data_IF_303944555633
#
_entry.id   IF_303944555633
#
_cell.length_a   1.000
_cell.length_b   1.000
_cell.length_c   1.000
_cell.angle_alpha   90.00
_cell.angle_beta   90.00
_cell.angle_gamma   90.00
#
_symmetry.space_group_name_H-M   'P 1'
#
loop_
_entity.id
_entity.type
_entity.pdbx_description
1 polymer ?
#
# COMPACT_ATOMS: atom_id res chain seq x y z
N UNK A 1 -19.02 -7.29 25.08
CA UNK A 1 -17.66 -8.06 24.41
C UNK A 1 -17.90 -8.76 22.98
N UNK A 2 -17.79 -8.12 21.72
CA UNK A 2 -17.87 -8.51 20.70
C UNK A 2 -17.65 -9.65 19.98
N UNK A 3 -18.33 -10.56 20.29
CA UNK A 3 -18.28 -12.00 19.67
C UNK A 3 -18.16 -11.90 18.28
N UNK A 4 -17.29 -12.20 17.94
CA UNK A 4 -17.41 -12.73 16.54
C UNK A 4 -17.81 -14.28 16.03
N UNK A 5 -18.68 -14.07 15.08
CA UNK A 5 -19.02 -15.97 14.52
C UNK A 5 -17.96 -16.50 13.97
N UNK A 6 -18.22 -17.58 14.17
CA UNK A 6 -16.58 -18.21 13.77
C UNK A 6 -16.58 -18.24 12.11
N UNK A 7 -17.90 -17.84 11.47
CA UNK A 7 -18.19 -17.33 9.97
C UNK A 7 -17.09 -16.21 9.45
N UNK A 8 -17.30 -14.68 10.56
CA UNK A 8 -16.92 -13.92 10.15
C UNK A 8 -15.20 -13.68 10.64
N UNK A 9 -15.01 -14.43 11.23
CA UNK A 9 -13.64 -14.84 11.37
C UNK A 9 -12.83 -15.60 10.19
N UNK A 10 -13.22 -16.40 9.69
CA UNK A 10 -12.89 -17.01 8.68
C UNK A 10 -12.81 -16.26 7.52
N UNK A 11 -14.26 -15.27 6.96
CA UNK A 11 -14.60 -14.67 5.67
C UNK A 11 -13.29 -13.34 5.62
N UNK A 12 -13.13 -12.64 6.97
CA UNK A 12 -12.04 -12.03 7.27
C UNK A 12 -10.80 -12.57 7.27
N UNK A 13 -10.43 -13.91 7.74
CA UNK A 13 -8.96 -14.36 7.76
C UNK A 13 -8.86 -15.14 6.05
N UNK A 14 -9.99 -15.31 5.16
CA UNK A 14 -10.27 -15.04 3.53
C UNK A 14 -9.81 -13.89 2.81
N UNK A 15 -10.42 -12.80 3.53
CA UNK A 15 -10.33 -11.33 2.92
C UNK A 15 -8.88 -11.30 2.86
N UNK A 16 -8.45 -11.16 4.34
CA UNK A 16 -7.00 -10.82 4.67
C UNK A 16 -5.47 -11.61 3.44
N UNK A 17 -5.92 -12.61 3.43
CA UNK A 17 -5.15 -13.37 2.74
C UNK A 17 -5.04 -13.00 1.13
N UNK A 18 -6.40 -13.06 0.58
CA UNK A 18 -6.19 -11.96 -0.80
C UNK A 18 -5.75 -11.24 -0.57
N UNK A 19 -6.06 -10.24 -0.27
CA UNK A 19 -5.71 -8.78 0.03
C UNK A 19 -3.92 -8.93 0.10
N UNK A 20 -3.22 -9.93 0.83
CA UNK A 20 -2.09 -9.92 1.08
C UNK A 20 -1.41 -10.60 -0.23
N UNK A 21 -2.21 -11.85 -0.44
CA UNK A 21 -1.41 -12.35 -2.29
C UNK A 21 -1.38 -11.15 -3.47
N UNK A 22 -2.96 -10.29 -3.30
CA UNK A 22 -2.59 -9.10 -4.31
C UNK A 22 -1.36 -8.36 -3.83
N UNK A 23 -1.01 -8.09 -3.08
CA UNK A 23 -0.32 -7.17 -2.02
C UNK A 23 1.19 -7.41 -2.84
N UNK A 24 1.51 -8.62 -2.29
CA UNK A 24 2.82 -9.65 -2.74
C UNK A 24 3.11 -9.67 -3.96
N UNK A 25 2.33 -9.65 -5.33
CA UNK A 25 1.99 -9.74 -6.59
C UNK A 25 2.72 -8.47 -7.26
N UNK A 26 1.87 -7.73 -6.96
CA UNK A 26 1.99 -5.81 -6.93
C UNK A 26 3.37 -6.08 -6.88
N UNK A 27 3.92 -6.18 -5.28
CA UNK A 27 5.28 -5.48 -4.96
C UNK A 27 6.18 -6.46 -5.74
N UNK A 28 6.20 -7.73 -6.17
CA UNK A 28 7.10 -8.23 -6.85
C UNK A 28 6.98 -8.18 -8.30
N UNK A 29 5.88 -7.50 -8.64
CA UNK A 29 5.96 -7.09 -10.15
C UNK A 29 6.75 -5.63 -10.48
N UNK A 30 7.05 -5.02 -9.42
CA UNK A 30 7.38 -3.25 -9.64
C UNK A 30 8.79 -3.40 -10.10
N UNK A 31 9.72 -4.30 -10.02
CA UNK A 31 10.56 -4.32 -10.58
C UNK A 31 10.92 -4.22 -12.14
N UNK A 32 9.97 -4.56 -13.11
CA UNK A 32 9.62 -4.81 -14.35
C UNK A 32 8.58 -3.57 -15.18
N UNK A 33 8.33 -2.73 -13.94
CA UNK A 33 7.76 -1.18 -14.16
C UNK A 33 8.74 -0.28 -14.54
N UNK A 34 9.58 -0.12 -15.79
CA UNK A 34 10.68 0.95 -15.50
C UNK A 34 10.04 1.95 -16.35
N UNK A 35 9.46 3.28 -15.33
CA UNK A 35 9.49 4.40 -14.92
C UNK A 35 7.60 4.85 -15.03
N UNK A 36 6.33 3.50 -14.52
CA UNK A 36 5.80 3.50 -14.50
C UNK A 36 5.64 3.51 -12.77
N UNK A 37 6.03 3.19 -12.39
CA UNK A 37 6.12 3.34 -10.72
C UNK A 37 5.50 4.37 -10.26
N UNK A 38 6.06 5.80 -10.45
CA UNK A 38 5.80 7.14 -10.30
C UNK A 38 4.32 7.58 -10.19
N UNK A 39 4.03 6.69 -11.34
CA UNK A 39 1.82 7.35 -12.09
C UNK A 39 1.39 6.10 -10.96
N UNK A 40 1.77 4.88 -10.98
CA UNK A 40 1.28 4.09 -9.83
C UNK A 40 1.72 4.38 -8.51
N UNK A 41 2.44 5.08 -7.74
CA UNK A 41 2.65 5.43 -6.43
C UNK A 41 1.37 6.66 -5.86
N UNK A 42 1.58 7.54 -7.42
CA UNK A 42 0.49 8.58 -7.11
C UNK A 42 -1.13 8.50 -6.75
N UNK A 43 -1.34 7.12 -7.72
CA UNK A 43 -2.93 6.46 -8.10
C UNK A 43 -3.15 5.90 -6.43
N UNK A 44 -2.07 5.11 -5.88
CA UNK A 44 -2.15 4.45 -4.57
C UNK A 44 -2.02 5.26 -3.90
N UNK A 45 -1.64 6.24 -4.03
CA UNK A 45 -1.27 7.15 -2.37
C UNK A 45 -2.87 7.72 -2.19
N UNK A 46 -3.52 8.45 -3.44
CA UNK A 46 -5.02 9.26 -3.54
C UNK A 46 -6.02 7.82 -2.81
N UNK A 47 -5.56 6.84 -3.03
CA UNK A 47 -6.87 5.93 -2.55
C UNK A 47 -6.69 5.23 -1.34
N UNK A 48 -5.26 5.63 -0.81
CA UNK A 48 -4.86 5.12 -0.09
C UNK A 48 -5.26 6.24 1.13
N UNK A 49 -5.65 7.96 0.61
CA UNK A 49 -6.29 8.43 1.58
C UNK A 49 -7.54 8.81 1.50
N UNK A 50 -8.39 8.40 0.17
CA UNK A 50 -9.58 8.13 0.10
C UNK A 50 -10.27 6.85 1.19
N UNK A 51 -8.96 6.02 1.33
CA UNK A 51 -9.54 4.38 2.02
C UNK A 51 -9.80 5.20 4.08
N UNK A 52 -8.42 5.83 3.60
CA UNK A 52 -8.04 6.63 5.19
C UNK A 52 -9.59 7.26 5.82
N UNK A 53 -9.79 8.35 4.95
CA UNK A 53 -10.80 9.48 5.15
C UNK A 53 -12.13 8.26 5.79
N UNK A 54 -12.14 7.67 4.86
CA UNK A 54 -13.79 6.76 5.05
C UNK A 54 -13.65 5.93 6.00
N UNK A 55 -12.29 5.55 6.63
CA UNK A 55 -11.89 4.58 7.62
C UNK A 55 -12.13 5.36 9.03
N UNK A 56 -11.91 7.10 8.85
CA UNK A 56 -12.01 7.55 10.10
C UNK A 56 -13.31 8.06 10.23
N UNK A 57 -13.77 8.68 9.22
CA UNK A 57 -15.61 8.93 9.50
C UNK A 57 -16.36 7.62 9.71
N UNK A 58 -15.91 6.45 8.97
CA UNK A 58 -16.78 5.09 10.08
C UNK A 58 -16.75 4.89 11.30
N UNK A 59 -15.04 5.66 12.02
CA UNK A 59 -15.29 5.67 13.55
C UNK A 59 -15.64 6.59 13.71
N UNK A 60 -15.98 7.78 13.43
CA UNK A 60 -16.44 8.90 14.11
C UNK A 60 -17.52 9.13 14.22
N UNK A 61 -18.12 8.72 13.28
CA UNK A 61 -19.38 8.67 12.84
C UNK A 61 -20.38 7.59 14.14
N UNK A 62 -19.94 6.60 14.73
CA UNK A 62 -20.27 5.54 14.82
C UNK A 62 -21.19 4.78 14.62
N UNK A 63 -21.54 5.14 13.25
CA UNK A 63 -22.99 4.74 12.18
C UNK A 63 -22.66 3.41 11.60
N UNK A 64 -20.98 3.15 11.57
CA UNK A 64 -20.74 1.56 10.93
C UNK A 64 -20.70 0.45 12.85
N UNK A 65 -21.39 -0.50 12.00
CA UNK A 65 -21.13 -1.77 12.68
C UNK A 65 -19.79 -2.13 12.33
N UNK A 66 -18.85 -2.69 13.70
CA UNK A 66 -17.64 -2.73 14.19
C UNK A 66 -17.01 -3.25 13.11
N UNK A 67 -17.36 -4.50 12.47
CA UNK A 67 -16.75 -5.30 11.54
C UNK A 67 -16.66 -4.44 10.28
N UNK A 68 -17.36 -3.64 9.78
CA UNK A 68 -16.90 -2.89 8.50
C UNK A 68 -15.87 -1.62 9.04
N UNK A 69 -15.39 -1.55 10.25
CA UNK A 69 -14.55 -0.50 10.36
C UNK A 69 -13.14 -1.60 10.36
N UNK A 70 -13.02 -2.45 10.72
CA UNK A 70 -11.79 -3.90 10.73
C UNK A 70 -11.29 -4.03 9.21
N UNK A 71 -12.62 -4.18 8.13
CA UNK A 71 -12.52 -4.13 6.40
C UNK A 71 -11.97 -3.16 6.05
N UNK A 72 -12.62 -1.67 6.42
CA UNK A 72 -11.86 -0.72 5.99
C UNK A 72 -10.43 -0.40 6.44
N UNK A 73 -10.18 -1.17 7.75
CA UNK A 73 -8.75 -0.66 8.30
C UNK A 73 -7.46 -1.75 7.70
N UNK A 74 -8.20 -2.85 7.18
CA UNK A 74 -7.31 -3.81 6.43
C UNK A 74 -7.17 -3.14 4.92
N UNK A 75 -8.49 -3.08 4.18
CA UNK A 75 -7.99 -1.81 3.12
C UNK A 75 -7.20 -0.70 3.01
N UNK A 76 -7.12 -0.04 4.26
CA UNK A 76 -5.50 0.89 4.27
C UNK A 76 -4.79 0.73 4.59
N UNK A 77 -4.79 -0.73 5.04
CA UNK A 77 -3.46 -1.39 5.37
C UNK A 77 -2.87 -1.52 4.16
N UNK A 78 -3.55 -2.41 3.31
CA UNK A 78 -3.20 -3.10 2.37
C UNK A 78 -2.66 -2.11 1.00
N UNK A 79 -3.50 -1.07 1.13
CA UNK A 79 -3.60 0.27 0.49
C UNK A 79 -1.98 0.84 0.64
N UNK A 80 -1.60 0.80 1.71
CA UNK A 80 -0.86 1.71 2.31
C UNK A 80 0.42 0.94 2.32
N UNK A 81 0.69 -0.83 2.23
CA UNK A 81 1.69 -1.37 2.32
C UNK A 81 2.19 -1.22 0.75
N UNK A 82 1.22 -0.96 -0.38
CA UNK A 82 1.35 -1.03 -1.79
C UNK A 82 2.15 0.37 -1.94
N UNK A 83 1.73 1.36 -1.01
CA UNK A 83 2.48 2.55 -1.74
C UNK A 83 3.69 2.64 -0.78
N UNK A 84 3.84 2.13 0.59
CA UNK A 84 5.48 2.05 1.28
C UNK A 84 6.19 1.22 -0.23
N UNK A 85 5.89 0.06 -0.35
CA UNK A 85 6.92 -0.51 -1.19
C UNK A 85 7.13 0.39 -2.62
N UNK A 86 6.18 0.69 -3.00
CA UNK A 86 6.80 2.07 -4.53
C UNK A 86 6.94 2.53 -3.96
N UNK A 87 7.17 3.40 -2.89
CA UNK A 87 8.20 4.66 -2.70
C UNK A 87 9.40 4.01 -2.09
N UNK A 88 9.45 2.81 -1.64
CA UNK A 88 10.77 2.26 -1.01
C UNK A 88 11.93 1.66 -2.56
N UNK A 89 10.96 1.14 -3.76
CA UNK A 89 11.63 1.29 -4.86
C UNK A 89 11.72 2.28 -5.47
N UNK A 90 11.39 3.11 -5.29
CA UNK A 90 11.54 4.65 -5.76
C UNK A 90 12.51 5.43 -5.27
N UNK A 91 12.54 5.48 -3.93
CA UNK A 91 14.32 5.28 -3.22
C UNK A 91 15.65 5.10 -3.53
N UNK A 92 15.40 3.83 -4.08
CA UNK A 92 16.35 2.74 -4.33
C UNK A 92 16.69 3.27 -5.57
N UNK A 93 15.64 3.36 -6.79
CA UNK A 93 15.60 4.38 -8.48
C UNK A 93 16.61 5.66 -8.00
N UNK A 94 16.16 6.71 -7.12
CA UNK A 94 16.97 7.43 -7.25
C UNK A 94 18.49 7.52 -6.76
N UNK A 95 18.12 6.56 -6.05
CA UNK A 95 19.64 6.59 -5.26
C UNK A 95 20.94 5.57 -5.95
N UNK A 96 20.61 4.90 -7.11
CA UNK A 96 21.21 4.26 -7.95
C UNK A 96 21.87 5.32 -9.13
N UNK A 97 20.52 6.23 -9.52
CA UNK A 97 20.91 7.16 -10.36
C UNK A 97 21.80 7.76 -9.80
N UNK A 98 21.63 9.03 -9.00
CA UNK A 98 22.86 9.97 -8.40
C UNK A 98 23.88 8.92 -8.18
N UNK A 99 24.21 7.69 -7.49
CA UNK A 99 25.38 6.95 -7.88
C UNK A 99 25.97 7.24 -9.08
N UNK A 100 25.27 6.32 -9.93
CA UNK A 100 25.94 6.81 -11.40
C UNK A 100 26.72 7.91 -12.43
N UNK A 101 25.39 9.22 -11.33
CA UNK A 101 25.56 10.36 -11.99
C UNK A 101 26.87 10.71 -11.07
N UNK A 102 27.80 10.64 -10.17
CA UNK A 102 28.70 10.78 -8.91
C UNK A 102 29.92 10.01 -9.64
N UNK A 103 29.49 9.24 -10.76
CA UNK A 103 30.61 8.14 -10.99
C UNK A 103 31.11 9.12 -12.24
N UNK A 104 30.05 9.20 -13.29
CA UNK A 104 30.50 9.80 -14.77
C UNK A 104 30.82 11.15 -14.26
N UNK A 105 30.88 12.10 -13.61
CA UNK A 105 31.36 13.58 -12.87
C UNK A 105 33.06 13.21 -12.71
N UNK A 106 33.84 12.70 -13.11
CA UNK A 106 35.21 12.68 -12.75
C UNK A 106 35.70 13.51 -13.48
N UNK A 107 36.66 14.38 -12.65
CA UNK A 107 37.35 15.86 -13.29
C UNK A 107 38.08 15.54 -14.70
N UNK A 108 37.24 15.58 -15.96
CA UNK A 108 38.30 16.02 -17.12
C UNK A 108 39.58 17.52 -16.81
N UNK A 109 40.62 16.70 -16.46
CA UNK A 109 42.17 17.08 -16.88
C UNK A 109 42.08 17.28 -17.81
#
# INVERSE_FOLDING_TARGET
MNSFSSSELFGTAVFTLILGAIAFIVIRGMPKMNGAIAALRKRTLIWTQVALVLTVLQLNFKAGDWRFSIILGLIVLFTGSIWLAARHYDLRLSAAERAGDSAQGGPKE
#
